data_IF_846215740185
#
_entry.id   IF_846215740185
#
_cell.length_a   1.000
_cell.length_b   1.000
_cell.length_c   1.000
_cell.angle_alpha   90.00
_cell.angle_beta   90.00
_cell.angle_gamma   90.00
#
_symmetry.space_group_name_H-M   'P 1'
#
loop_
_entity.id
_entity.type
_entity.pdbx_description
1 polymer ?
#
# COMPACT_ATOMS: atom_id res chain seq x y z
N UNK A 1 9.42 -11.55 -18.06
CA UNK A 1 9.12 -11.93 -17.37
C UNK A 1 9.07 -10.58 -16.86
N UNK A 2 8.79 -10.48 -16.17
CA UNK A 2 9.00 -9.21 -15.63
C UNK A 2 9.60 -9.15 -14.45
N UNK A 3 9.70 -9.58 -14.35
CA UNK A 3 10.38 -10.21 -12.99
C UNK A 3 10.81 -9.30 -11.69
N UNK A 4 11.28 -8.48 -11.69
CA UNK A 4 11.71 -7.47 -10.55
C UNK A 4 11.05 -6.45 -10.74
N UNK A 5 9.17 -6.92 -10.79
CA UNK A 5 8.20 -6.27 -10.64
C UNK A 5 7.20 -6.74 -10.08
N UNK A 6 7.90 -8.22 -10.10
CA UNK A 6 6.49 -8.97 -8.73
C UNK A 6 6.91 -8.43 -7.51
N UNK A 7 5.46 -8.73 -6.65
CA UNK A 7 5.41 -8.26 -5.47
C UNK A 7 6.23 -9.60 -4.57
N UNK A 8 7.13 -9.60 -3.18
CA UNK A 8 7.72 -10.27 -2.82
C UNK A 8 6.81 -10.80 -1.62
N UNK A 9 6.18 -12.08 -1.47
CA UNK A 9 5.10 -12.33 -0.64
C UNK A 9 4.15 -11.83 -0.94
N UNK A 10 2.81 -12.07 -0.15
CA UNK A 10 1.78 -11.50 -0.27
C UNK A 10 1.62 -10.45 0.45
N UNK A 11 0.76 -9.35 -0.28
CA UNK A 11 0.18 -7.87 0.24
C UNK A 11 -0.43 -8.07 1.03
N UNK A 12 0.18 -6.70 2.15
CA UNK A 12 0.09 -7.03 3.83
C UNK A 12 -1.56 -5.83 3.90
N UNK A 13 -2.36 -6.37 4.23
CA UNK A 13 -3.72 -5.48 4.29
C UNK A 13 -3.80 -4.68 5.54
N UNK A 14 -3.85 -3.54 5.68
CA UNK A 14 -4.70 -2.72 6.48
C UNK A 14 -5.59 -2.31 6.09
N UNK A 15 -6.98 -2.40 7.33
CA UNK A 15 -8.68 -2.30 6.99
C UNK A 15 -9.18 -0.87 8.02
N UNK A 16 -9.88 -0.27 7.59
CA UNK A 16 -10.47 1.30 8.15
C UNK A 16 -11.51 1.09 8.14
N UNK A 17 -12.32 1.68 9.29
CA UNK A 17 -13.71 1.52 9.23
C UNK A 17 -14.74 2.31 8.44
N UNK A 18 -16.05 2.42 7.98
CA UNK A 18 -15.92 2.56 7.17
C UNK A 18 -16.30 4.38 7.11
N UNK A 19 -15.82 4.93 5.98
CA UNK A 19 -15.75 6.39 5.78
C UNK A 19 -15.03 7.04 6.58
N UNK A 20 -13.76 6.43 7.06
CA UNK A 20 -12.79 6.82 7.52
C UNK A 20 -11.52 6.34 6.82
N UNK A 21 -10.43 7.36 7.62
CA UNK A 21 -8.98 7.05 7.46
C UNK A 21 -8.57 6.08 8.90
N UNK A 22 -9.61 5.45 9.58
CA UNK A 22 -9.32 4.93 11.22
C UNK A 22 -9.36 3.53 11.04
N UNK A 23 -7.87 3.24 11.37
CA UNK A 23 -8.25 1.33 11.07
C UNK A 23 -9.07 0.99 12.22
N UNK A 24 -9.50 -0.23 11.76
CA UNK A 24 -10.86 -0.85 12.69
C UNK A 24 -10.24 -1.70 13.93
N UNK A 25 -8.61 -1.57 14.11
CA UNK A 25 -8.35 -2.27 15.28
C UNK A 25 -6.39 -1.28 14.85
N UNK A 26 -6.28 -0.32 16.23
CA UNK A 26 -4.91 0.16 15.56
C UNK A 26 -3.76 -1.02 16.26
N UNK A 27 -4.37 -1.99 16.69
CA UNK A 27 -3.22 -3.24 16.82
C UNK A 27 -2.52 -3.48 15.16
N UNK A 28 -2.47 -3.34 14.16
CA UNK A 28 -2.87 -3.49 13.32
C UNK A 28 -1.47 -3.42 12.42
N UNK A 29 -0.99 -1.69 13.16
CA UNK A 29 0.22 -1.12 12.92
C UNK A 29 1.66 -2.06 13.03
N UNK A 30 1.68 -2.99 14.53
CA UNK A 30 2.84 -3.47 14.26
C UNK A 30 3.18 -4.40 13.19
N UNK A 31 2.60 -4.16 12.10
CA UNK A 31 2.66 -5.14 10.65
C UNK A 31 3.52 -4.42 10.36
N UNK A 32 3.77 -2.87 10.42
CA UNK A 32 4.72 -1.96 9.62
C UNK A 32 5.66 -2.06 10.48
N UNK A 33 6.35 -2.53 11.78
CA UNK A 33 7.66 -2.56 11.98
C UNK A 33 8.22 -3.63 11.50
N UNK A 34 8.15 -4.55 11.22
CA UNK A 34 8.54 -5.57 10.21
C UNK A 34 8.50 -4.95 8.68
N UNK A 35 7.17 -5.07 8.20
CA UNK A 35 7.71 -4.41 6.44
C UNK A 35 8.38 -3.44 6.59
N UNK A 36 8.86 -2.11 7.65
CA UNK A 36 9.55 -1.73 7.51
C UNK A 36 11.35 -2.29 8.08
N UNK A 37 11.28 -2.69 8.84
CA UNK A 37 12.70 -3.61 8.53
C UNK A 37 13.26 -4.49 7.48
N UNK A 38 12.43 -5.02 6.90
CA UNK A 38 12.79 -6.07 6.06
C UNK A 38 12.94 -4.89 4.51
N UNK A 39 11.98 -4.05 4.45
CA UNK A 39 12.25 -3.06 3.55
C UNK A 39 13.79 -2.25 3.44
N UNK A 40 14.22 -1.91 4.44
CA UNK A 40 15.46 -1.32 4.83
C UNK A 40 16.60 -2.19 4.56
N UNK A 41 16.43 -3.67 5.67
CA UNK A 41 17.59 -4.40 5.15
C UNK A 41 17.66 -5.46 3.79
N UNK A 42 16.88 -5.16 2.82
CA UNK A 42 17.09 -5.63 1.34
C UNK A 42 16.73 -4.29 0.23
N UNK A 43 16.63 -3.14 0.57
CA UNK A 43 17.06 -2.45 0.29
C UNK A 43 15.55 -2.73 -0.88
N UNK A 44 14.74 -2.66 -0.68
CA UNK A 44 12.83 -2.80 -1.37
C UNK A 44 12.82 -1.66 -1.67
N UNK A 45 11.80 -1.36 -2.65
CA UNK A 45 10.80 -0.62 -2.82
C UNK A 45 9.24 -1.21 -2.23
N UNK A 46 8.47 -0.49 -2.06
CA UNK A 46 7.08 -0.55 -1.42
C UNK A 46 6.07 0.13 -2.34
N UNK A 47 4.93 0.03 -2.19
CA UNK A 47 3.76 0.24 -2.45
C UNK A 47 3.20 0.09 -2.43
N UNK A 48 2.17 1.55 -2.35
CA UNK A 48 1.11 1.50 -0.80
C UNK A 48 -0.28 1.89 -1.51
N UNK A 49 -1.16 1.57 -1.65
CA UNK A 49 -2.61 1.42 -2.27
C UNK A 49 -4.00 1.29 -1.23
N UNK A 50 -3.90 2.30 -1.64
CA UNK A 50 -5.58 2.95 -0.74
C UNK A 50 -6.62 2.17 -1.71
N UNK A 51 -7.65 1.40 -0.61
CA UNK A 51 -9.45 1.12 -1.45
C UNK A 51 -10.13 1.86 -0.39
N UNK A 52 -11.46 1.66 -1.44
CA UNK A 52 -12.64 2.26 -1.04
C UNK A 52 -13.50 1.38 -1.08
N UNK A 53 -14.69 0.85 -0.42
CA UNK A 53 -15.38 0.33 -0.92
C UNK A 53 -16.34 0.71 -1.54
N UNK A 54 -16.60 0.14 -3.26
CA UNK A 54 -17.60 1.19 -4.01
C UNK A 54 -18.93 0.66 -3.85
N UNK A 55 -19.45 0.44 -2.53
CA UNK A 55 -20.81 0.09 -2.58
C UNK A 55 -21.58 0.89 -1.72
N UNK A 56 -20.18 1.95 -1.14
CA UNK A 56 -20.85 3.22 -0.66
C UNK A 56 -20.33 4.57 -0.82
N UNK A 57 -20.44 5.53 -0.72
CA UNK A 57 -20.23 6.95 -0.86
C UNK A 57 -20.69 7.17 -2.50
N UNK A 58 -19.92 8.30 -3.11
CA UNK A 58 -19.68 8.53 -4.51
C UNK A 58 -18.17 8.56 -4.68
N UNK A 59 -17.90 8.55 -6.01
CA UNK A 59 -16.97 8.21 -6.79
C UNK A 59 -15.67 8.91 -5.86
N UNK A 60 -16.64 10.53 -5.89
CA UNK A 60 -15.37 11.53 -6.02
C UNK A 60 -15.05 11.27 -4.39
N UNK A 61 -16.40 11.24 -3.33
CA UNK A 61 -15.50 10.33 -1.91
C UNK A 61 -14.74 9.52 -1.73
N UNK A 62 -14.87 8.45 -2.90
CA UNK A 62 -14.14 7.05 -2.68
C UNK A 62 -12.61 7.75 -3.05
N UNK A 63 -12.71 8.41 -4.12
CA UNK A 63 -11.40 8.51 -4.83
C UNK A 63 -10.42 9.33 -3.70
N UNK A 64 -10.98 10.28 -2.59
CA UNK A 64 -10.29 11.04 -1.70
C UNK A 64 -10.36 10.43 -0.44
N UNK A 65 -11.06 9.32 -0.16
CA UNK A 65 -10.79 8.22 1.13
C UNK A 65 -9.57 7.48 0.58
N UNK A 66 -9.74 7.00 -0.34
CA UNK A 66 -8.48 5.98 -0.90
C UNK A 66 -7.20 6.62 -0.82
N UNK A 67 -7.33 8.09 -1.30
CA UNK A 67 -6.46 8.04 -1.29
C UNK A 67 -5.21 8.60 0.57
N UNK A 68 -6.72 8.95 1.16
CA UNK A 68 -6.18 8.89 2.35
C UNK A 68 -5.78 8.27 3.59
N UNK A 69 -5.62 6.61 2.91
CA UNK A 69 -5.88 5.61 3.73
C UNK A 69 -4.45 5.12 3.09
N UNK A 70 -4.19 5.18 1.60
CA UNK A 70 -2.82 4.97 1.04
C UNK A 70 -2.01 6.41 2.02
N UNK A 71 -1.57 7.40 2.51
CA UNK A 71 -1.50 8.38 2.86
C UNK A 71 -0.90 7.86 4.12
N UNK A 72 -1.91 7.34 4.97
CA UNK A 72 -1.85 6.97 6.24
C UNK A 72 -0.83 6.19 6.45
N UNK A 73 -0.54 5.28 5.70
CA UNK A 73 0.14 4.07 6.06
C UNK A 73 1.12 4.68 5.80
N UNK A 74 1.68 5.07 4.70
CA UNK A 74 2.74 5.74 3.99
C UNK A 74 3.40 6.47 4.92
N UNK A 75 2.80 7.12 5.42
CA UNK A 75 3.26 8.56 6.58
C UNK A 75 3.96 7.51 7.82
N UNK A 76 2.76 6.41 8.40
CA UNK A 76 3.37 5.75 9.24
C UNK A 76 4.51 4.92 9.10
N UNK A 77 4.88 4.67 8.07
CA UNK A 77 5.95 3.94 7.39
C UNK A 77 7.32 4.91 7.54
N UNK A 78 6.95 6.30 7.03
CA UNK A 78 8.15 7.13 6.72
C UNK A 78 8.52 7.41 8.41
N UNK A 79 7.34 7.59 9.60
CA UNK A 79 7.49 7.47 11.12
C UNK A 79 8.71 6.79 11.36
N UNK A 80 8.70 5.71 10.79
CA UNK A 80 9.49 4.24 11.59
C UNK A 80 10.87 4.06 10.35
N UNK A 81 10.98 4.72 9.74
CA UNK A 81 12.30 5.82 9.12
C UNK A 81 12.38 5.21 7.89
N UNK A 82 11.63 4.60 7.13
CA UNK A 82 10.97 4.53 5.80
C UNK A 82 11.16 5.60 5.09
N UNK A 83 11.79 5.59 3.84
CA UNK A 83 12.53 7.11 3.20
C UNK A 83 11.12 6.83 1.98
N UNK A 84 10.30 8.58 2.17
CA UNK A 84 9.43 8.58 1.05
C UNK A 84 9.28 7.88 -0.85
N UNK A 85 11.39 7.90 -0.71
CA UNK A 85 12.05 8.17 -2.27
C UNK A 85 11.77 6.51 -2.51
N UNK A 86 11.37 5.56 -1.32
CA UNK A 86 11.17 3.73 -1.26
C UNK A 86 9.51 3.42 -1.69
N UNK A 87 8.90 4.76 -1.25
CA UNK A 87 7.50 4.62 -1.39
C UNK A 87 6.77 4.79 -2.94
N UNK A 88 5.88 3.83 -3.12
CA UNK A 88 4.84 4.52 -4.11
C UNK A 88 3.52 4.67 -3.90
N UNK A 89 2.67 6.04 -3.25
CA UNK A 89 1.77 5.57 -3.44
C UNK A 89 0.07 6.02 -4.19
N UNK A 90 -0.78 5.41 -3.92
CA UNK A 90 -2.01 5.53 -4.76
C UNK A 90 -2.79 5.42 -3.90
N UNK A 91 -4.47 5.92 -4.29
CA UNK A 91 -5.24 5.35 -3.78
C UNK A 91 -6.25 5.04 -5.13
N UNK A 92 -6.98 4.09 -5.41
CA UNK A 92 -7.13 3.17 -6.16
C UNK A 92 -9.22 3.50 -6.24
N UNK A 93 -9.67 4.66 -5.79
CA UNK A 93 -10.85 4.90 -5.18
C UNK A 93 -12.43 3.27 -4.53
N UNK A 94 -13.34 3.52 -5.16
CA UNK A 94 -13.89 2.59 -4.90
C UNK A 94 -14.01 1.30 -6.11
N UNK A 95 -13.88 0.05 -4.85
CA UNK A 95 -13.36 -1.30 -5.58
C UNK A 95 -14.45 -2.46 -4.90
N UNK A 96 -14.29 -3.02 -5.67
CA UNK A 96 -15.64 -4.69 -5.32
C UNK A 96 -15.25 -6.03 -5.37
N UNK A 97 -13.61 -5.87 -5.52
CA UNK A 97 -12.57 -6.92 -5.37
C UNK A 97 -13.12 -8.11 -4.50
N UNK A 98 -13.28 -8.01 -3.24
CA UNK A 98 -13.20 -8.94 -2.62
C UNK A 98 -14.22 -9.08 -1.35
N UNK A 99 -13.92 -9.78 -0.88
CA UNK A 99 -15.34 -10.06 0.06
C UNK A 99 -15.09 -10.55 1.38
N UNK A 100 -15.82 -10.16 2.74
CA UNK A 100 -16.86 -9.25 2.34
C UNK A 100 -16.58 -8.13 1.84
N UNK A 101 -17.64 -6.83 2.00
CA UNK A 101 -17.76 -5.47 1.76
C UNK A 101 -16.67 -5.02 2.25
N UNK A 102 -16.79 -5.05 3.56
CA UNK A 102 -15.83 -4.46 4.36
C UNK A 102 -13.99 -4.80 4.06
N UNK A 103 -13.70 -6.04 3.44
CA UNK A 103 -12.57 -6.14 2.86
C UNK A 103 -12.19 -5.26 2.10
N UNK A 104 -12.88 -3.99 1.29
CA UNK A 104 -12.88 -3.33 0.49
C UNK A 104 -12.19 -1.81 0.71
N UNK A 105 -12.51 -1.76 1.73
CA UNK A 105 -12.02 -0.69 3.20
C UNK A 105 -10.32 -0.96 3.58
N UNK A 106 -9.25 -0.75 2.58
CA UNK A 106 -8.26 -1.05 3.51
C UNK A 106 -6.88 -0.31 2.19
N UNK A 107 -6.11 -0.51 2.84
CA UNK A 107 -4.40 0.05 2.45
C UNK A 107 -3.62 -1.51 2.27
N UNK A 108 -3.42 -1.78 0.92
CA UNK A 108 -2.36 -2.83 0.83
C UNK A 108 -1.11 -2.48 0.79
N UNK A 109 -0.15 -3.46 1.14
CA UNK A 109 1.49 -2.47 0.88
C UNK A 109 2.22 -3.91 0.08
N UNK A 110 2.47 -3.92 -0.24
CA UNK A 110 3.17 -4.99 -1.55
C UNK A 110 5.16 -4.42 -1.20
N UNK A 111 6.20 -5.45 -1.42
CA UNK A 111 7.13 -5.18 -1.55
C UNK A 111 7.86 -6.15 -2.61
N UNK A 112 8.62 -5.07 -3.36
CA UNK A 112 9.32 -5.21 -4.81
C UNK A 112 10.98 -4.83 -4.60
N UNK A 113 11.63 -5.78 -5.52
CA UNK A 113 12.77 -5.05 -5.82
C UNK A 113 13.18 -4.17 -5.99
N UNK A 114 14.01 -2.74 -5.56
CA UNK A 114 14.25 -1.63 -5.74
C UNK A 114 14.97 -1.12 -7.00
N UNK A 115 16.23 -2.15 -7.69
CA UNK A 115 16.71 -2.02 -8.63
C UNK A 115 16.14 -1.94 -9.87
N UNK A 116 14.94 -2.43 -10.21
CA UNK A 116 14.31 -2.62 -11.54
C UNK A 116 14.32 -1.41 -11.87
N UNK A 117 14.63 -0.59 -12.38
CA UNK A 117 14.17 0.48 -12.73
C UNK A 117 14.77 1.59 -13.20
N UNK A 118 14.92 1.46 -13.71
CA UNK A 118 15.13 2.34 -13.42
C UNK A 118 15.80 2.06 -14.39
N UNK A 119 15.33 1.78 -14.90
CA UNK A 119 15.66 1.74 -15.57
C UNK A 119 15.99 1.51 -16.04
N UNK A 120 15.33 1.41 -15.98
CA UNK A 120 15.21 0.45 -15.54
C UNK A 120 15.51 -0.29 -16.09
N UNK A 121 15.38 -0.43 -16.16
CA UNK A 121 16.00 -0.89 -16.39
C UNK A 121 16.05 -0.84 -16.78
N UNK A 122 16.10 -0.75 -16.92
CA UNK A 122 16.45 -0.83 -17.38
C UNK A 122 16.82 -1.63 -17.74
N UNK A 123 17.04 -1.39 -18.29
CA UNK A 123 17.51 -2.15 -18.01
C UNK A 123 17.62 -2.79 -18.30
N UNK A 124 17.57 -3.00 -18.49
CA UNK A 124 17.99 -3.47 -18.29
C UNK A 124 18.11 -4.59 -18.63
N UNK A 125 18.59 -4.81 -18.64
CA UNK A 125 18.07 -5.12 -18.12
C UNK A 125 18.47 -5.50 -18.35
N UNK A 126 18.45 -5.39 -18.51
CA UNK A 126 18.37 -6.06 -18.56
C UNK A 126 18.64 -5.94 -18.50
#
# INVERSE_FOLDING_TARGET
>A
MQSGRECIGAPIFFFFELGTSHLTDPSQLVKLDELERVAKKYGLKVKVTGAADSATGTIGINNALSASRADYIASELNKRGLSPDRMTKTGEGGISDYAPTEANRHTRVELFFGKCEENECSSVNR
#
